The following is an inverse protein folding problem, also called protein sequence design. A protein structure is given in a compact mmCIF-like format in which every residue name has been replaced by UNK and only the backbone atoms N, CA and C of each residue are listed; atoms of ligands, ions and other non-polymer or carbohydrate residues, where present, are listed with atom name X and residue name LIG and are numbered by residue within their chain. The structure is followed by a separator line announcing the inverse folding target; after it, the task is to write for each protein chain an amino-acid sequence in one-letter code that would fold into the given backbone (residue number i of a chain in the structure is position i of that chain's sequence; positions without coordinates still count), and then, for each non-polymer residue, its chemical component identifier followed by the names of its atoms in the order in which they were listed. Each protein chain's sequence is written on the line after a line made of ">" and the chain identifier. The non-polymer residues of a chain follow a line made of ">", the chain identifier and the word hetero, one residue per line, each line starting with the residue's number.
data_IF_521500489069
#
_entry.id   IF_521500489069
#
_cell.length_a   1.000
_cell.length_b   1.000
_cell.length_c   1.000
_cell.angle_alpha   90.00
_cell.angle_beta   90.00
_cell.angle_gamma   90.00
#
_symmetry.space_group_name_H-M   'P 1'
#
loop_
_entity.id
_entity.type
_entity.pdbx_description
1 polymer ?
#
# COMPACT_ATOMS: atom_id res chain seq x y z
N UNK A 1 -15.07 -23.86 -53.93
CA UNK A 1 -14.17 -23.17 -53.31
C UNK A 1 -14.49 -21.73 -53.50
N UNK A 2 -14.48 -20.57 -52.98
CA UNK A 2 -14.32 -20.60 -51.53
C UNK A 2 -15.22 -19.44 -51.00
N UNK A 3 -16.64 -19.58 -49.87
CA UNK A 3 -17.43 -18.42 -49.47
C UNK A 3 -16.42 -17.79 -48.28
N UNK A 4 -16.18 -16.27 -48.69
CA UNK A 4 -15.62 -15.69 -48.14
C UNK A 4 -15.70 -15.45 -46.00
N UNK A 5 -14.77 -15.74 -45.37
CA UNK A 5 -14.69 -15.08 -43.89
C UNK A 5 -14.24 -13.38 -43.83
N UNK A 6 -14.71 -12.77 -44.67
CA UNK A 6 -14.05 -11.46 -43.81
C UNK A 6 -15.52 -10.29 -42.98
N UNK A 7 -16.28 -10.98 -42.13
CA UNK A 7 -17.29 -9.91 -41.32
C UNK A 7 -17.14 -9.75 -40.33
N UNK A 8 -16.62 -10.76 -39.26
CA UNK A 8 -16.49 -10.83 -38.06
C UNK A 8 -15.71 -10.17 -37.11
N UNK A 9 -14.17 -9.66 -37.78
CA UNK A 9 -13.19 -9.44 -37.08
C UNK A 9 -13.83 -7.27 -36.54
N UNK A 10 -14.50 -6.63 -37.61
CA UNK A 10 -14.57 -5.19 -37.63
C UNK A 10 -15.79 -4.97 -36.52
N UNK A 11 -16.36 -6.24 -36.06
CA UNK A 11 -17.52 -5.86 -34.97
C UNK A 11 -16.89 -6.05 -33.81
N UNK A 12 -15.80 -6.96 -33.70
CA UNK A 12 -14.76 -7.01 -32.38
C UNK A 12 -14.23 -5.79 -32.10
N UNK A 13 -13.96 -5.34 -33.01
CA UNK A 13 -13.04 -4.08 -33.10
C UNK A 13 -13.57 -2.62 -32.53
N UNK A 14 -15.19 -2.62 -33.00
CA UNK A 14 -15.92 -1.70 -33.16
C UNK A 14 -16.03 -1.76 -31.81
N UNK A 15 -16.49 -2.90 -31.07
CA UNK A 15 -17.66 -2.91 -30.02
C UNK A 15 -16.30 -2.56 -29.12
N UNK A 16 -14.92 -2.96 -29.16
CA UNK A 16 -14.12 -3.10 -28.10
C UNK A 16 -13.82 -1.11 -28.44
N UNK A 17 -13.77 -0.67 -29.37
CA UNK A 17 -13.67 0.76 -29.38
C UNK A 17 -14.71 1.65 -28.73
N UNK A 18 -15.86 1.17 -29.49
CA UNK A 18 -17.13 1.81 -28.83
C UNK A 18 -16.68 1.73 -26.91
N UNK A 19 -16.64 0.45 -26.52
CA UNK A 19 -16.53 0.25 -24.73
C UNK A 19 -15.10 1.13 -24.22
N UNK A 20 -14.11 1.24 -24.79
CA UNK A 20 -13.01 1.68 -24.94
C UNK A 20 -13.42 3.52 -24.11
N UNK A 21 -14.87 3.62 -25.79
CA UNK A 21 -15.04 5.80 -25.79
C UNK A 21 -15.83 5.73 -24.56
N UNK A 22 -16.74 4.95 -23.86
CA UNK A 22 -17.53 5.07 -23.05
C UNK A 22 -17.17 5.02 -21.21
N UNK A 23 -15.99 3.77 -21.00
CA UNK A 23 -15.00 4.18 -20.44
C UNK A 23 -15.01 4.96 -19.66
N UNK A 24 -14.34 5.75 -20.74
CA UNK A 24 -13.38 7.23 -20.22
C UNK A 24 -13.93 8.19 -19.77
N UNK A 25 -15.82 8.22 -20.31
CA UNK A 25 -16.56 9.17 -19.88
C UNK A 25 -17.10 9.91 -18.47
N UNK A 26 -16.30 9.36 -17.62
CA UNK A 26 -16.60 8.99 -15.90
C UNK A 26 -14.98 8.64 -15.41
N UNK A 27 -14.10 9.18 -16.18
CA UNK A 27 -12.16 8.77 -15.29
C UNK A 27 -12.39 10.07 -14.35
N UNK A 28 -12.33 10.08 -12.93
CA UNK A 28 -12.31 10.76 -12.27
C UNK A 28 -10.48 10.72 -12.01
N UNK A 29 -9.89 12.08 -11.94
CA UNK A 29 -8.62 11.99 -11.45
C UNK A 29 -8.84 12.62 -9.73
N UNK A 30 -7.84 11.78 -8.85
CA UNK A 30 -7.75 12.22 -7.78
C UNK A 30 -6.11 12.39 -7.00
N UNK A 31 -6.57 13.87 -6.45
CA UNK A 31 -4.74 13.99 -5.79
C UNK A 31 -4.99 13.31 -4.23
N UNK A 32 -4.27 12.53 -3.62
CA UNK A 32 -4.44 11.97 -2.04
C UNK A 32 -3.63 12.91 -1.22
N UNK A 33 -2.73 13.18 -1.37
CA UNK A 33 -2.15 14.67 -0.98
C UNK A 33 -2.17 15.93 -1.43
N UNK A 34 -2.17 16.96 -0.58
CA UNK A 34 -2.57 18.49 -1.04
C UNK A 34 -1.95 19.72 0.21
N UNK A 35 -1.40 20.32 -0.73
CA UNK A 35 -0.43 21.47 0.14
C UNK A 35 -1.26 22.60 0.04
N UNK A 36 -1.89 22.91 1.84
CA UNK A 36 -2.19 24.30 1.86
C UNK A 36 -1.22 25.40 2.23
N UNK A 37 -1.09 26.68 1.49
CA UNK A 37 -0.55 27.64 1.61
C UNK A 37 -1.14 29.04 2.13
N UNK A 38 -0.45 29.12 3.76
CA UNK A 38 -0.79 30.66 4.25
C UNK A 38 -0.02 31.77 3.48
N UNK A 39 -0.38 32.54 2.90
CA UNK A 39 0.40 33.56 1.89
C UNK A 39 0.36 34.41 2.94
N UNK A 40 1.01 34.63 4.31
CA UNK A 40 1.49 35.48 5.29
C UNK A 40 2.76 35.27 5.81
N UNK A 41 3.19 33.97 5.75
CA UNK A 41 4.60 32.67 6.50
C UNK A 41 5.39 32.29 5.64
N UNK A 42 6.40 32.62 5.32
CA UNK A 42 7.04 31.36 5.31
C UNK A 42 6.94 30.07 5.76
N UNK A 43 6.77 29.24 5.17
CA UNK A 43 6.86 27.73 5.21
C UNK A 43 7.93 27.41 6.35
N UNK A 44 7.49 26.93 7.59
CA UNK A 44 8.35 26.27 8.53
C UNK A 44 7.56 24.88 8.80
N UNK A 45 8.59 23.98 8.72
CA UNK A 45 8.18 22.53 8.37
C UNK A 45 8.20 22.28 10.01
N UNK A 46 9.09 23.09 10.72
CA UNK A 46 9.10 22.51 12.54
C UNK A 46 7.86 23.09 12.97
N UNK A 47 6.63 23.48 12.51
CA UNK A 47 5.35 24.11 12.77
C UNK A 47 4.41 23.95 11.57
N UNK A 48 4.02 23.48 10.51
CA UNK A 48 3.12 22.92 10.19
C UNK A 48 2.36 22.64 10.78
N UNK A 49 1.10 23.40 10.62
CA UNK A 49 -0.44 23.69 11.67
C UNK A 49 -1.49 23.97 10.62
N UNK A 50 -2.88 23.65 11.29
CA UNK A 50 -4.31 23.82 11.14
C UNK A 50 -4.36 24.99 10.98
N UNK A 51 -5.42 25.73 10.03
CA UNK A 51 -6.04 26.51 9.51
C UNK A 51 -6.21 27.56 10.46
N UNK A 52 -5.23 28.78 10.21
CA UNK A 52 -5.55 30.02 11.34
C UNK A 52 -4.60 30.08 12.65
N UNK A 53 -3.06 28.84 12.79
CA UNK A 53 -2.67 29.31 13.92
C UNK A 53 -1.65 29.95 13.53
N UNK A 54 0.02 29.74 13.90
CA UNK A 54 1.20 30.75 13.76
C UNK A 54 1.71 30.41 12.64
N UNK A 55 1.73 29.84 11.97
CA UNK A 55 2.11 29.66 10.53
C UNK A 55 1.14 28.90 9.55
N UNK A 56 0.35 28.49 9.63
CA UNK A 56 -0.59 27.73 8.91
C UNK A 56 -0.63 27.14 7.65
N UNK A 57 0.34 26.80 7.00
CA UNK A 57 0.95 26.02 6.11
C UNK A 57 0.73 24.66 6.38
N UNK A 58 0.15 23.85 6.06
CA UNK A 58 0.41 22.79 6.34
C UNK A 58 -0.22 21.33 5.01
N UNK A 59 -0.03 20.01 5.84
CA UNK A 59 -0.21 19.30 4.13
C UNK A 59 -1.27 18.39 4.94
N UNK A 60 -2.34 18.14 3.57
CA UNK A 60 -3.64 16.90 3.82
C UNK A 60 -3.47 15.72 3.22
N UNK A 61 -4.50 14.78 3.80
CA UNK A 61 -4.05 14.06 3.16
C UNK A 61 -5.84 13.50 2.87
N UNK A 62 -6.47 12.67 2.05
CA UNK A 62 -7.74 12.38 1.68
C UNK A 62 -8.13 11.09 0.58
N UNK A 63 -7.03 10.56 0.59
CA UNK A 63 -6.85 9.08 -0.01
C UNK A 63 -7.24 8.02 1.01
N UNK A 64 -8.35 8.00 2.08
CA UNK A 64 -8.33 7.06 2.70
C UNK A 64 -9.93 5.79 2.03
N UNK A 65 -10.29 4.85 2.51
CA UNK A 65 -10.89 3.92 1.83
C UNK A 65 -12.22 3.25 3.06
N UNK A 66 -13.23 3.37 2.64
CA UNK A 66 -14.24 2.99 3.91
C UNK A 66 -15.49 2.51 3.10
N UNK A 67 -15.71 1.36 4.18
CA UNK A 67 -16.93 0.75 3.49
C UNK A 67 -18.32 1.94 3.76
N UNK A 68 -18.91 2.65 3.07
CA UNK A 68 -19.97 3.51 2.66
C UNK A 68 -19.39 5.10 3.34
N UNK A 69 -19.33 5.87 2.07
CA UNK A 69 -18.40 7.16 2.15
C UNK A 69 -19.65 8.03 2.59
N UNK A 70 -19.65 8.55 3.46
CA UNK A 70 -20.44 9.56 3.60
C UNK A 70 -20.12 11.40 4.03
N UNK A 71 -18.56 10.83 3.74
CA UNK A 71 -17.35 12.31 4.47
C UNK A 71 -16.36 12.56 3.23
N UNK A 72 -16.67 12.15 2.05
CA UNK A 72 -15.78 12.63 1.21
C UNK A 72 -14.32 11.57 0.88
N UNK A 73 -14.32 10.71 1.65
CA UNK A 73 -13.59 9.58 1.68
C UNK A 73 -13.43 9.01 0.53
N UNK A 74 -12.83 7.69 -0.50
CA UNK A 74 -12.62 7.38 -1.30
C UNK A 74 -13.59 5.64 -1.11
N UNK A 75 -14.39 5.86 -1.82
CA UNK A 75 -14.93 4.47 -2.10
C UNK A 75 -14.08 2.83 -2.18
N UNK A 76 -14.70 2.19 -2.28
CA UNK A 76 -14.11 0.60 -2.34
C UNK A 76 -13.75 0.33 -3.55
N UNK A 77 -13.83 1.13 -4.25
CA UNK A 77 -14.39 0.95 -6.03
C UNK A 77 -14.13 1.82 -6.58
N UNK A 78 -12.87 1.97 -7.75
CA UNK A 78 -12.22 2.75 -8.94
C UNK A 78 -12.72 1.90 -9.88
N UNK A 79 -12.70 2.41 -10.90
CA UNK A 79 -13.56 2.20 -12.33
C UNK A 79 -12.79 2.66 -13.60
N UNK A 80 -11.78 3.27 -13.95
CA UNK A 80 -11.71 3.93 -15.19
C UNK A 80 -11.17 5.52 -14.16
N UNK A 81 -10.93 5.51 -13.59
CA UNK A 81 -10.06 6.08 -12.90
C UNK A 81 -8.46 6.47 -12.76
N UNK A 82 -7.84 7.61 -12.37
CA UNK A 82 -6.35 7.67 -12.18
C UNK A 82 -6.32 7.97 -10.82
N UNK A 83 -5.69 7.74 -9.91
CA UNK A 83 -4.92 8.31 -8.32
C UNK A 83 -3.81 8.78 -8.61
N UNK A 84 -3.32 10.02 -7.73
CA UNK A 84 -2.21 10.48 -7.69
C UNK A 84 -1.69 10.59 -5.98
N UNK A 85 -1.10 9.51 -5.67
CA UNK A 85 -0.46 9.65 -4.17
C UNK A 85 -1.14 8.04 -4.14
N UNK A 86 -1.72 8.24 -2.65
CA UNK A 86 -1.51 6.78 -1.21
C UNK A 86 -2.66 6.75 -1.31
N UNK A 87 -3.26 5.17 -1.43
CA UNK A 87 -4.70 5.02 -1.26
C UNK A 87 -4.52 4.38 -0.14
N UNK A 88 -5.09 4.83 1.30
CA UNK A 88 -5.25 3.96 2.15
C UNK A 88 -6.38 2.87 3.10
N UNK A 89 -6.25 1.99 2.92
CA UNK A 89 -7.24 0.83 3.53
C UNK A 89 -7.23 0.82 4.82
N UNK A 90 -6.72 1.73 5.96
CA UNK A 90 -6.89 1.28 7.27
C UNK A 90 -7.81 1.27 7.74
N UNK A 91 -8.78 2.41 7.73
CA UNK A 91 -10.32 2.26 7.93
C UNK A 91 -10.67 0.82 7.93
N UNK A 92 -10.95 0.64 6.35
CA UNK A 92 -11.44 -0.63 5.79
C UNK A 92 -10.95 -1.77 6.16
N UNK A 93 -10.16 -2.17 6.73
CA UNK A 93 -9.14 -3.34 7.11
C UNK A 93 -9.35 -3.31 9.05
N UNK A 94 -9.28 -2.58 9.59
CA UNK A 94 -9.04 -2.21 10.81
C UNK A 94 -11.30 -1.68 11.23
N UNK A 95 -11.42 -2.52 10.51
CA UNK A 95 -13.46 -2.48 10.54
C UNK A 95 -13.81 -3.12 12.01
N UNK A 96 -14.84 -2.37 12.57
CA UNK A 96 -15.06 -2.67 13.89
C UNK A 96 -15.61 -3.95 14.51
N UNK A 97 -16.51 -5.15 12.89
CA UNK A 97 -16.97 -5.98 13.41
C UNK A 97 -16.73 -7.32 12.65
N UNK A 98 -17.22 -8.45 13.16
CA UNK A 98 -16.47 -9.49 11.85
C UNK A 98 -17.48 -9.72 11.22
N UNK A 99 -17.44 -10.23 9.28
CA UNK A 99 -17.48 -10.44 8.79
C UNK A 99 -18.33 -9.14 7.69
N UNK A 100 -17.61 -8.29 7.67
CA UNK A 100 -17.55 -7.24 6.85
C UNK A 100 -16.88 -7.27 6.01
N UNK A 101 -17.61 -6.67 4.85
CA UNK A 101 -16.63 -6.53 3.72
C UNK A 101 -15.06 -5.97 3.52
N UNK A 102 -14.59 -6.58 3.81
CA UNK A 102 -12.65 -5.68 3.39
C UNK A 102 -12.25 -6.00 2.32
N UNK A 103 -12.58 -5.29 1.56
CA UNK A 103 -12.92 -5.65 -0.02
C UNK A 103 -12.52 -4.12 -0.94
N UNK A 104 -11.09 -4.06 -1.56
CA UNK A 104 -10.98 -3.06 -2.57
C UNK A 104 -11.20 -3.58 -4.28
N UNK A 105 -11.60 -2.78 -4.75
CA UNK A 105 -11.86 -3.51 -6.40
C UNK A 105 -11.64 -2.05 -7.40
N UNK A 106 -10.15 -2.49 -7.99
CA UNK A 106 -9.66 -1.95 -9.25
C UNK A 106 -9.87 -1.57 -10.78
N UNK A 107 -9.96 -1.12 -10.98
CA UNK A 107 -10.71 -1.76 -12.59
C UNK A 107 -10.27 -0.63 -13.65
N UNK A 108 -9.63 -1.27 -14.77
CA UNK A 108 -9.73 -0.03 -15.65
C UNK A 108 -9.24 1.32 -15.85
N UNK A 109 -8.15 1.24 -14.80
CA UNK A 109 -8.05 2.68 -13.65
C UNK A 109 -5.99 2.21 -13.73
N UNK A 110 -5.94 3.61 -13.52
CA UNK A 110 -4.18 3.68 -13.32
C UNK A 110 -3.75 4.80 -11.91
N UNK A 111 -3.10 4.10 -11.33
CA UNK A 111 -2.85 4.17 -9.78
C UNK A 111 -1.69 4.84 -9.76
N UNK A 112 -0.87 5.86 -9.45
CA UNK A 112 0.48 6.16 -9.57
C UNK A 112 0.63 6.66 -8.04
N UNK A 113 1.49 6.06 -7.67
CA UNK A 113 1.74 5.95 -6.38
C UNK A 113 1.64 4.27 -5.35
N UNK A 114 0.66 4.40 -4.39
CA UNK A 114 1.02 3.04 -3.50
C UNK A 114 -0.66 2.89 -3.02
N UNK A 115 -0.91 1.32 -2.65
CA UNK A 115 -2.02 1.30 -2.14
C UNK A 115 -1.30 0.72 -0.48
N UNK A 116 -1.89 0.89 0.33
CA UNK A 116 -1.91 0.44 1.84
C UNK A 116 -2.36 0.01 2.93
N UNK A 117 -2.13 -0.51 3.61
CA UNK A 117 -2.95 -0.84 4.53
C UNK A 117 -3.30 -0.03 6.19
N UNK A 118 -1.66 1.03 5.67
CA UNK A 118 -1.35 1.20 6.86
C UNK A 118 -1.86 2.86 7.13
N UNK A 119 -1.45 3.44 8.04
CA UNK A 119 -1.67 4.83 8.37
C UNK A 119 -0.74 5.70 7.05
N UNK A 120 -0.80 6.25 6.53
CA UNK A 120 -0.05 7.63 5.43
C UNK A 120 0.39 8.09 6.21
N UNK A 121 1.79 8.40 5.75
CA UNK A 121 3.04 9.32 6.55
C UNK A 121 3.68 10.09 4.73
N UNK A 122 4.24 10.94 5.82
CA UNK A 122 5.21 11.44 4.40
C UNK A 122 6.42 12.51 5.40
N UNK A 123 7.12 12.54 4.86
CA UNK A 123 8.59 13.80 5.28
C UNK A 123 8.39 14.67 4.14
N UNK A 124 9.39 15.78 5.03
CA UNK A 124 10.04 16.97 4.53
C UNK A 124 10.85 16.94 3.62
N UNK A 125 11.49 17.65 3.09
CA UNK A 125 12.84 17.37 2.00
C UNK A 125 13.73 17.91 2.68
N UNK A 126 13.92 18.40 3.79
CA UNK A 126 15.26 18.30 4.51
C UNK A 126 15.14 16.94 5.46
N UNK A 127 14.16 16.34 5.52
CA UNK A 127 14.21 15.10 6.51
C UNK A 127 14.36 15.55 8.07
N UNK A 128 14.17 16.88 8.45
CA UNK A 128 13.92 17.54 9.93
C UNK A 128 12.13 17.03 10.19
N UNK A 129 10.76 16.81 9.14
CA UNK A 129 9.79 16.73 9.79
C UNK A 129 9.06 15.44 9.13
N UNK A 130 8.70 14.53 9.82
CA UNK A 130 7.74 13.38 9.50
C UNK A 130 6.52 13.36 10.01
N UNK A 131 5.38 13.42 9.15
CA UNK A 131 4.21 13.54 9.25
C UNK A 131 3.64 11.70 9.23
N UNK A 132 3.04 11.65 10.04
CA UNK A 132 2.34 10.70 9.97
C UNK A 132 0.76 10.99 10.30
N UNK A 133 -0.13 10.64 9.56
CA UNK A 133 -1.67 10.93 9.35
C UNK A 133 -1.86 10.26 10.87
N UNK A 134 -2.23 11.18 11.94
CA UNK A 134 -2.65 10.93 13.30
C UNK A 134 -4.34 10.57 13.13
N UNK A 135 -5.13 10.17 14.22
CA UNK A 135 -5.94 9.94 14.56
C UNK A 135 -6.44 11.77 15.67
N UNK A 136 -6.50 12.71 15.07
CA UNK A 136 -6.90 13.82 15.60
C UNK A 136 -8.18 13.85 16.23
N UNK A 137 -8.54 13.52 17.29
CA UNK A 137 -9.93 13.96 18.33
C UNK A 137 -11.15 13.56 17.61
N UNK A 138 -11.10 11.88 17.05
CA UNK A 138 -12.20 11.36 16.23
C UNK A 138 -12.47 10.23 17.60
N UNK A 139 -13.84 9.92 18.17
CA UNK A 139 -14.15 9.30 18.94
C UNK A 139 -13.92 7.50 17.69
N UNK A 140 -12.93 6.97 16.52
CA UNK A 140 -13.02 6.01 16.49
C UNK A 140 -12.62 4.86 16.73
N UNK A 141 -13.60 4.11 17.39
CA UNK A 141 -12.46 2.84 18.16
C UNK A 141 -11.93 1.89 17.23
N UNK A 142 -10.84 2.15 16.81
CA UNK A 142 -9.98 1.27 15.83
C UNK A 142 -10.15 -0.20 16.62
N UNK A 143 -10.17 -0.97 16.40
CA UNK A 143 -10.04 -2.90 16.73
C UNK A 143 -8.61 -3.10 16.18
N UNK A 144 -7.30 -2.85 17.15
CA UNK A 144 -6.06 -3.37 17.66
C UNK A 144 -5.65 -4.51 17.61
N UNK A 145 -6.94 -5.49 17.13
CA UNK A 145 -6.52 -7.10 17.50
C UNK A 145 -6.77 -7.69 15.60
N UNK A 146 -5.93 -8.47 15.89
CA UNK A 146 -6.03 -9.48 14.35
C UNK A 146 -6.99 -10.49 14.76
N UNK A 147 -8.06 -10.29 13.63
CA UNK A 147 -9.02 -11.64 14.12
C UNK A 147 -8.96 -12.57 12.76
N UNK A 148 -8.73 -14.00 12.64
CA UNK A 148 -8.22 -14.87 12.06
C UNK A 148 -9.53 -14.67 11.13
N UNK A 149 -9.43 -14.73 9.80
CA UNK A 149 -10.25 -14.95 8.46
C UNK A 149 -11.21 -13.89 8.41
N UNK A 150 -10.37 -12.52 8.85
CA UNK A 150 -10.86 -11.20 8.77
C UNK A 150 -9.62 -10.95 7.63
N UNK A 151 -10.10 -11.28 6.38
CA UNK A 151 -8.58 -11.42 5.38
C UNK A 151 -9.26 -10.16 4.20
N UNK A 152 -8.18 -9.20 4.33
CA UNK A 152 -8.26 -8.05 3.29
C UNK A 152 -8.47 -8.65 1.93
N UNK A 153 -9.33 -8.01 1.12
CA UNK A 153 -9.34 -8.55 -0.53
C UNK A 153 -8.52 -7.38 -1.65
N UNK A 154 -7.93 -7.43 -2.70
CA UNK A 154 -7.84 -6.46 -3.56
C UNK A 154 -7.98 -7.37 -4.79
N UNK A 155 -8.39 -6.36 -5.39
CA UNK A 155 -8.91 -6.74 -6.65
C UNK A 155 -8.18 -5.67 -7.64
N UNK A 156 -7.37 -5.66 -8.71
CA UNK A 156 -6.47 -5.42 -9.86
C UNK A 156 -7.46 -6.31 -10.92
N UNK A 157 -7.81 -5.53 -11.79
CA UNK A 157 -8.46 -5.95 -13.27
C UNK A 157 -7.83 -4.89 -14.42
N UNK A 158 -7.24 -5.18 -14.84
CA UNK A 158 -7.11 -3.89 -16.46
C UNK A 158 -6.74 -2.94 -15.94
N UNK A 159 -5.74 -2.57 -14.96
CA UNK A 159 -5.23 -1.83 -14.67
C UNK A 159 -3.75 -1.71 -14.05
N UNK A 160 -3.38 -0.33 -14.23
CA UNK A 160 -1.97 -0.36 -13.78
C UNK A 160 -1.60 0.51 -12.20
N UNK A 161 -0.97 -0.36 -11.35
CA UNK A 161 -0.50 0.08 -10.31
C UNK A 161 0.84 0.33 -10.62
N UNK A 162 1.74 1.62 -10.07
CA UNK A 162 2.62 1.98 -10.61
C UNK A 162 3.10 2.89 -9.12
N UNK A 163 4.27 2.71 -9.33
CA UNK A 163 4.89 3.14 -8.06
C UNK A 163 5.13 5.33 -8.33
N UNK A 164 5.61 5.49 -8.95
CA UNK A 164 5.06 6.93 -9.50
C UNK A 164 5.26 7.93 -8.65
N UNK A 165 4.38 7.58 -7.83
CA UNK A 165 4.21 9.17 -7.25
C UNK A 165 5.11 8.93 -5.33
N UNK A 166 6.27 9.50 -5.27
CA UNK A 166 7.14 9.58 -4.62
C UNK A 166 7.33 10.85 -3.58
N UNK A 167 6.78 11.98 -4.06
CA UNK A 167 6.01 12.92 -3.59
C UNK A 167 4.65 14.24 -3.77
N UNK A 168 4.47 14.95 -2.94
CA UNK A 168 3.57 16.00 -3.20
C UNK A 168 4.67 17.30 -3.50
N UNK A 169 5.25 17.72 -5.15
CA UNK A 169 5.61 18.67 -5.21
C UNK A 169 4.80 19.98 -5.31
N UNK A 170 5.00 21.30 -4.30
CA UNK A 170 4.14 22.51 -4.19
C UNK A 170 5.37 23.25 -4.12
N UNK A 171 4.53 24.89 -4.28
CA UNK A 171 5.08 26.41 -4.14
C UNK A 171 4.36 26.64 -3.05
N UNK A 172 5.29 27.16 -1.89
CA UNK A 172 4.73 27.88 -0.60
C UNK A 172 4.91 30.00 -1.21
N UNK A 173 4.10 30.87 -1.02
CA UNK A 173 4.08 32.03 -1.62
C UNK A 173 3.69 32.98 -0.41
N UNK A 174 4.61 33.18 0.43
CA UNK A 174 4.42 34.22 1.63
C UNK A 174 5.09 35.42 0.95
N UNK A 175 4.40 36.42 2.46
CA UNK A 175 4.67 38.13 2.08
C UNK A 175 5.93 38.08 3.23
N UNK A 176 7.20 38.80 2.73
CA UNK A 176 8.26 39.70 3.43
C UNK A 176 7.78 40.92 3.26
N UNK A 177 7.62 41.40 4.14
CA UNK A 177 7.02 42.69 4.01
C UNK A 177 6.00 43.14 2.96
N UNK A 178 6.42 44.00 2.34
CA UNK A 178 5.44 44.42 1.10
C UNK A 178 5.66 43.71 -0.34
N UNK A 179 6.96 42.24 -0.20
CA UNK A 179 7.27 41.26 -1.77
C UNK A 179 6.86 40.71 -1.26
N UNK A 180 6.18 39.57 -2.10
CA UNK A 180 5.57 38.12 -2.23
C UNK A 180 7.55 37.62 -2.76
N UNK A 181 7.32 36.11 -1.56
CA UNK A 181 8.37 35.58 -2.20
C UNK A 181 7.79 34.03 -2.26
N UNK A 182 8.48 33.00 -2.97
CA UNK A 182 8.09 31.99 -3.60
C UNK A 182 9.30 30.82 -3.26
N UNK A 183 9.19 29.61 -2.49
CA UNK A 183 9.48 28.60 -1.86
C UNK A 183 8.90 27.84 -2.76
N UNK A 184 9.88 26.84 -3.56
CA UNK A 184 9.40 25.48 -3.86
C UNK A 184 10.46 24.02 -3.20
N UNK A 185 8.94 23.27 -2.54
CA UNK A 185 9.48 22.08 -1.72
C UNK A 185 8.69 20.95 -2.52
N UNK A 186 9.11 20.18 -1.65
CA UNK A 186 8.92 19.15 -2.10
C UNK A 186 8.36 17.95 -0.57
N UNK A 187 7.72 17.57 -0.43
CA UNK A 187 6.73 16.52 0.46
C UNK A 187 6.83 15.32 0.29
N UNK A 188 7.99 14.39 0.43
CA UNK A 188 8.01 13.06 0.62
C UNK A 188 6.90 11.67 0.95
N UNK A 189 6.32 11.59 -0.15
CA UNK A 189 5.15 9.98 0.37
C UNK A 189 5.66 8.94 -0.02
N UNK A 190 6.45 8.35 1.24
CA UNK A 190 6.90 6.62 0.92
C UNK A 190 5.55 6.09 0.79
N UNK A 191 6.01 5.40 -0.33
CA UNK A 191 4.96 4.32 -0.16
C UNK A 191 5.66 3.21 0.82
N UNK A 192 4.57 2.96 1.70
CA UNK A 192 5.32 2.09 3.02
C UNK A 192 5.71 2.82 3.78
N UNK A 193 5.63 1.71 5.29
CA UNK A 193 6.64 2.14 6.55
C UNK A 193 7.82 1.58 6.18
N UNK A 194 8.47 2.24 5.73
CA UNK A 194 9.92 2.02 5.04
C UNK A 194 10.86 1.59 6.38
N UNK A 195 12.03 0.52 6.97
CA UNK A 195 12.72 0.29 8.19
C UNK A 195 12.93 1.36 8.31
N UNK A 196 13.34 2.45 7.83
CA UNK A 196 14.07 3.52 8.51
C UNK A 196 13.32 4.45 9.53
N UNK A 197 11.59 4.20 9.26
CA UNK A 197 10.74 4.70 10.06
C UNK A 197 10.06 3.87 10.88
N UNK A 198 10.39 2.00 11.11
CA UNK A 198 9.83 1.25 12.09
C UNK A 198 9.95 1.52 13.30
N UNK A 199 11.19 2.56 14.06
CA UNK A 199 10.95 2.73 15.62
C UNK A 199 9.93 3.63 15.93
N UNK A 200 9.20 4.34 15.15
CA UNK A 200 7.54 5.15 15.27
C UNK A 200 6.57 4.79 15.37
N UNK A 201 6.79 2.89 15.11
CA UNK A 201 5.64 2.56 15.47
C UNK A 201 5.36 1.20 16.51
N UNK A 202 4.80 1.10 16.99
CA UNK A 202 4.64 0.66 18.37
C UNK A 202 4.43 -0.94 18.16
N UNK A 203 3.78 -1.44 17.20
CA UNK A 203 3.28 -2.30 16.75
C UNK A 203 3.92 -3.57 15.72
N UNK A 204 4.78 -3.23 14.60
CA UNK A 204 5.58 -3.94 13.58
C UNK A 204 4.60 -3.38 12.58
N UNK A 205 5.37 -4.03 11.31
CA UNK A 205 4.39 -3.96 10.02
C UNK A 205 5.35 -3.37 8.43
N UNK A 206 6.72 -3.00 9.25
CA UNK A 206 7.21 -2.16 7.64
C UNK A 206 7.02 -3.04 7.08
N UNK A 207 6.59 -2.51 5.67
CA UNK A 207 6.92 -2.60 3.91
C UNK A 207 8.34 -2.24 3.59
N UNK A 208 8.58 -3.00 2.40
CA UNK A 208 9.69 -2.15 1.34
C UNK A 208 9.29 -0.85 0.80
N UNK A 209 7.88 -0.33 0.86
CA UNK A 209 7.77 0.89 -0.02
C UNK A 209 7.94 0.48 -1.23
N UNK A 210 6.76 -0.63 -1.80
CA UNK A 210 6.40 -0.92 -2.98
C UNK A 210 4.94 -0.30 -3.76
N UNK A 211 4.51 -0.61 -4.76
CA UNK A 211 3.10 -0.22 -5.14
C UNK A 211 2.28 -0.47 -4.37
N UNK A 212 2.02 -1.38 -3.57
CA UNK A 212 1.34 -2.23 -2.73
C UNK A 212 2.19 -2.74 -1.35
N UNK A 213 1.74 -2.13 -0.18
CA UNK A 213 2.01 -2.29 0.97
C UNK A 213 1.16 -2.71 1.81
N UNK A 214 0.93 -4.19 2.60
CA UNK A 214 -0.27 -4.56 2.95
C UNK A 214 0.47 -5.35 4.55
N UNK A 215 -0.20 -4.65 5.60
CA UNK A 215 0.34 -5.71 7.28
C UNK A 215 -0.84 -6.02 7.80
N UNK A 216 -1.91 -6.66 6.60
CA UNK A 216 -2.88 -7.55 6.66
C UNK A 216 -2.85 -8.67 5.95
N UNK A 217 -3.88 -9.62 6.79
CA UNK A 217 -3.68 -11.32 6.36
C UNK A 217 -3.96 -10.66 4.49
N UNK A 218 -3.99 -10.92 4.06
CA UNK A 218 -4.62 -10.24 2.74
C UNK A 218 -4.68 -11.54 1.24
N UNK A 219 -5.91 -11.28 0.28
CA UNK A 219 -5.88 -11.87 -0.78
C UNK A 219 -5.79 -11.01 -1.83
N UNK A 220 -4.47 -11.14 -2.77
CA UNK A 220 -4.53 -10.09 -3.73
C UNK A 220 -4.87 -11.18 -5.25
N UNK A 221 -5.66 -10.17 -6.00
CA UNK A 221 -6.35 -11.05 -7.40
C UNK A 221 -5.62 -9.78 -8.60
N UNK A 222 -4.64 -10.54 -8.97
CA UNK A 222 -4.57 -9.49 -10.36
C UNK A 222 -4.76 -10.27 -11.78
N UNK A 223 -5.12 -9.36 -13.01
CA UNK A 223 -5.75 -10.01 -13.66
C UNK A 223 -6.21 -9.11 -14.79
N UNK A 224 -6.54 -9.47 -15.67
CA UNK A 224 -6.73 -8.58 -17.26
C UNK A 224 -5.93 -7.85 -17.95
N UNK A 225 -4.63 -8.73 -18.07
CA UNK A 225 -3.23 -7.33 -18.55
C UNK A 225 -3.19 -6.83 -17.67
N UNK A 226 -2.96 -6.56 -16.07
CA UNK A 226 -2.75 -5.49 -14.92
C UNK A 226 -1.02 -5.45 -14.96
N UNK A 227 -0.70 -4.49 -14.24
CA UNK A 227 0.85 -4.51 -14.30
C UNK A 227 0.55 -3.59 -12.95
N UNK A 228 1.68 -3.86 -11.48
CA UNK A 228 1.62 -3.81 -10.64
C UNK A 228 3.31 -4.02 -10.21
N UNK A 229 3.51 -2.71 -9.73
CA UNK A 229 4.87 -2.36 -9.35
C UNK A 229 5.62 -2.71 -7.80
N UNK A 230 5.92 -4.34 -7.74
CA UNK A 230 6.30 -4.94 -6.85
C UNK A 230 4.91 -4.78 -5.62
N UNK A 231 5.02 -5.96 -4.98
CA UNK A 231 4.11 -6.04 -2.84
C UNK A 231 4.84 -6.22 -2.19
N UNK A 232 4.59 -5.54 -1.47
CA UNK A 232 5.22 -5.90 0.12
C UNK A 232 3.91 -6.53 0.94
N UNK A 233 4.09 -7.48 1.47
CA UNK A 233 3.02 -8.08 2.65
C UNK A 233 4.15 -8.16 3.87
N UNK A 234 3.55 -7.74 5.01
CA UNK A 234 3.90 -7.90 6.53
C UNK A 234 3.18 -8.24 7.46
N UNK A 235 3.96 -9.37 8.14
CA UNK A 235 2.94 -9.10 9.62
C UNK A 235 2.88 -8.16 10.10
N UNK A 236 1.25 -7.73 10.17
CA UNK A 236 1.31 -6.24 11.23
C UNK A 236 0.58 -6.58 12.58
N UNK A 237 -0.45 -5.74 13.38
CA UNK A 237 -0.79 -5.97 14.53
C UNK A 237 -1.02 -7.53 14.64
N UNK A 238 -0.51 -8.62 15.53
CA UNK A 238 -0.97 -9.25 15.93
C UNK A 238 -0.71 -10.17 17.51
N UNK A 239 -1.62 -9.37 17.71
CA UNK A 239 -2.24 -8.88 19.05
C UNK A 239 -3.77 -10.03 18.99
N UNK A 240 -4.13 -10.68 19.70
CA UNK A 240 -5.05 -11.07 19.51
C UNK A 240 -5.82 -11.83 20.76
N UNK A 241 -6.43 -11.35 21.31
CA UNK A 241 -7.11 -11.97 22.95
C UNK A 241 -7.95 -13.52 22.66
N UNK A 242 -8.89 -13.64 21.96
CA UNK A 242 -9.22 -14.70 21.76
C UNK A 242 -8.90 -15.75 21.72
N UNK A 243 -7.47 -15.65 20.40
CA UNK A 243 -6.62 -17.42 20.09
C UNK A 243 -5.64 -17.24 20.75
N UNK A 244 -5.54 -17.43 21.86
CA UNK A 244 -4.14 -17.75 22.72
C UNK A 244 -3.77 -19.09 23.03
N UNK A 245 -4.50 -20.04 22.51
CA UNK A 245 -4.42 -21.08 22.69
C UNK A 245 -4.46 -22.21 21.85
N UNK A 246 -5.19 -21.87 20.42
CA UNK A 246 -5.25 -22.98 19.14
C UNK A 246 -4.51 -22.30 17.99
N UNK A 247 -3.87 -23.87 17.05
CA UNK A 247 -3.33 -23.29 16.04
C UNK A 247 -3.38 -22.30 15.02
N UNK A 248 -2.58 -21.30 14.66
CA UNK A 248 -3.50 -20.41 14.10
C UNK A 248 -2.22 -20.16 12.57
N UNK A 249 -2.42 -19.56 12.07
CA UNK A 249 -1.35 -19.05 11.22
C UNK A 249 -1.97 -17.74 9.95
N UNK A 250 -0.73 -16.81 9.39
CA UNK A 250 -1.47 -15.61 9.01
C UNK A 250 -1.00 -16.10 6.87
N UNK A 251 -2.04 -16.11 6.54
CA UNK A 251 -1.92 -16.98 5.36
C UNK A 251 -2.17 -15.66 3.91
N UNK A 252 -1.25 -15.36 3.11
CA UNK A 252 -1.53 -14.73 2.12
C UNK A 252 -2.09 -15.09 1.05
N UNK A 253 -2.40 -14.70 0.32
CA UNK A 253 -3.15 -15.15 -1.17
C UNK A 253 -2.84 -14.48 -1.92
N UNK A 254 -1.64 -14.52 -3.22
CA UNK A 254 -1.72 -14.05 -4.44
C UNK A 254 -1.93 -14.57 -5.84
N UNK A 255 -2.85 -14.06 -6.82
CA UNK A 255 -3.49 -14.79 -7.73
C UNK A 255 -2.87 -13.81 -8.95
N UNK A 256 -2.43 -14.25 -10.12
CA UNK A 256 -1.43 -13.23 -11.04
C UNK A 256 -2.18 -13.62 -12.53
N UNK A 257 -2.92 -13.30 -13.30
CA UNK A 257 -3.14 -14.39 -13.91
C UNK A 257 -3.69 -13.20 -15.43
N UNK A 258 -2.87 -13.46 -16.37
CA UNK A 258 -2.94 -12.89 -17.75
C UNK A 258 -2.18 -11.45 -17.16
N UNK A 259 -1.30 -11.39 -16.42
CA UNK A 259 -0.64 -10.06 -15.65
C UNK A 259 0.59 -9.87 -15.46
N UNK A 260 1.20 -8.36 -15.48
CA UNK A 260 2.70 -8.87 -14.43
C UNK A 260 2.42 -8.23 -13.62
N UNK A 261 3.23 -8.23 -12.59
CA UNK A 261 4.36 -7.91 -11.34
C UNK A 261 5.88 -7.96 -11.91
N UNK A 262 5.93 -6.33 -12.06
CA UNK A 262 7.62 -6.20 -11.95
C UNK A 262 8.44 -5.26 -10.43
N UNK A 263 9.29 -5.42 -10.76
CA UNK A 263 9.96 -4.49 -9.21
C UNK A 263 9.26 -3.53 -9.37
N UNK A 264 9.38 -2.60 -7.98
CA UNK A 264 9.03 -1.47 -7.28
C UNK A 264 10.38 -0.70 -6.92
N UNK A 265 10.20 0.88 -6.72
CA UNK A 265 10.86 1.19 -6.18
C UNK A 265 10.83 1.40 -4.59
N UNK A 266 11.83 1.38 -3.79
CA UNK A 266 11.65 1.83 -2.27
C UNK A 266 12.67 2.91 -2.14
N UNK A 267 13.19 3.51 -2.83
CA UNK A 267 14.30 4.56 -3.21
C UNK A 267 13.48 6.34 -4.04
N UNK A 268 13.29 7.35 -2.69
CA UNK A 268 13.23 8.70 -3.72
C UNK A 268 13.73 9.03 -4.92
N UNK A 269 13.37 9.06 -6.29
CA UNK A 269 14.33 9.11 -7.37
C UNK A 269 14.87 9.99 -7.47
N UNK A 270 14.72 11.74 -6.66
CA UNK A 270 15.42 12.57 -6.73
C UNK A 270 16.69 13.00 -6.47
N UNK A 271 17.30 11.53 -5.82
CA UNK A 271 18.94 11.63 -5.39
C UNK A 271 19.47 10.86 -6.52
N UNK A 272 18.83 8.89 -6.94
CA UNK A 272 19.70 8.39 -7.76
C UNK A 272 18.00 7.17 -8.15
N UNK A 273 17.90 7.50 -9.51
CA UNK A 273 16.72 6.35 -9.45
C UNK A 273 16.28 4.83 -10.54
N UNK A 274 15.95 3.78 -10.43
CA UNK A 274 15.46 3.26 -11.55
C UNK A 274 14.16 2.77 -11.50
N UNK A 275 13.18 2.51 -12.33
CA UNK A 275 11.92 2.48 -12.68
C UNK A 275 10.92 1.07 -12.68
N UNK A 276 9.85 0.53 -12.25
CA UNK A 276 9.17 -0.13 -13.10
C UNK A 276 8.11 -0.01 -13.62
N UNK A 277 8.46 0.06 -14.82
CA UNK A 277 7.35 -0.08 -16.37
C UNK A 277 6.50 1.38 -16.78
N UNK A 278 7.45 2.19 -16.66
CA UNK A 278 6.51 3.80 -17.53
C UNK A 278 7.80 3.24 -19.64
N UNK A 279 6.81 2.31 -20.03
CA UNK A 279 7.43 2.17 -21.92
C UNK A 279 9.06 1.06 -21.12
N UNK A 280 9.54 1.74 -20.20
CA UNK A 280 10.56 0.62 -20.11
C UNK A 280 10.82 -0.30 -18.77
N UNK A 281 10.64 -1.52 -18.89
CA UNK A 281 11.14 -2.37 -18.13
C UNK A 281 11.71 -2.15 -17.01
N UNK A 282 12.04 -2.27 -15.76
CA UNK A 282 12.78 -2.52 -14.51
C UNK A 282 14.17 -2.39 -15.22
N UNK A 283 14.93 -2.17 -14.78
CA UNK A 283 16.60 -2.31 -15.24
C UNK A 283 17.39 -3.40 -14.64
N UNK A 284 16.06 -3.84 -13.60
CA UNK A 284 16.06 -5.78 -13.66
C UNK A 284 17.68 -6.16 -13.35
N UNK A 285 18.39 -5.45 -12.30
CA UNK A 285 20.38 -5.00 -12.63
C UNK A 285 20.57 -6.84 -11.86
N UNK A 286 19.95 -7.64 -11.37
CA UNK A 286 19.82 -8.80 -10.82
C UNK A 286 20.92 -9.18 -9.60
N UNK A 287 21.25 -7.74 -9.48
CA UNK A 287 22.51 -7.88 -8.35
C UNK A 287 21.60 -7.74 -6.58
N UNK A 288 20.48 -7.67 -6.74
CA UNK A 288 19.52 -7.94 -5.17
C UNK A 288 19.86 -6.67 -4.51
N UNK A 289 19.75 -5.54 -5.12
CA UNK A 289 19.36 -4.35 -4.49
C UNK A 289 17.91 -4.23 -4.50
N UNK A 290 17.71 -3.60 -3.18
CA UNK A 290 16.40 -3.17 -2.94
C UNK A 290 15.04 -2.83 -4.27
N UNK A 291 15.76 -2.16 -5.24
CA UNK A 291 14.94 -1.00 -6.21
C UNK A 291 14.62 -2.67 -7.24
N UNK A 292 15.18 -3.75 -7.31
CA UNK A 292 15.15 -4.83 -7.90
C UNK A 292 14.05 -5.93 -7.39
N UNK A 293 13.21 -5.20 -5.91
CA UNK A 293 12.25 -6.30 -5.31
C UNK A 293 10.83 -6.28 -6.05
N UNK A 294 10.17 -7.32 -6.54
CA UNK A 294 8.60 -7.30 -7.26
C UNK A 294 8.00 -8.02 -6.11
N UNK A 295 8.66 -9.33 -5.10
CA UNK A 295 7.57 -9.46 -4.20
C UNK A 295 8.47 -9.06 -3.15
N UNK A 296 8.16 -8.58 -1.55
CA UNK A 296 8.74 -8.67 -0.39
C UNK A 296 7.53 -9.64 0.68
N UNK A 297 8.01 -10.28 1.48
CA UNK A 297 7.54 -10.98 2.96
C UNK A 297 8.28 -10.97 4.07
N UNK A 298 7.67 -10.14 4.79
CA UNK A 298 8.21 -9.82 6.09
C UNK A 298 7.41 -10.69 7.10
N UNK A 299 7.95 -11.63 8.19
CA UNK A 299 6.82 -12.00 9.54
C UNK A 299 7.36 -10.88 10.44
N UNK A 300 6.63 -11.11 11.73
CA UNK A 300 7.12 -10.12 13.23
C UNK A 300 7.58 -11.06 14.20
N UNK A 301 8.92 -10.85 14.53
CA UNK A 301 9.14 -11.39 15.58
C UNK A 301 8.27 -11.63 16.85
N UNK A 302 7.29 -10.32 17.11
CA UNK A 302 6.06 -10.34 18.27
C UNK A 302 5.13 -11.37 17.85
N UNK A 303 4.79 -11.50 16.50
CA UNK A 303 3.67 -12.85 16.76
C UNK A 303 3.76 -14.09 16.85
N UNK A 304 2.73 -14.18 17.36
CA UNK A 304 3.06 -15.93 17.94
C UNK A 304 2.32 -16.98 16.82
N UNK A 305 2.09 -16.53 15.35
CA UNK A 305 1.83 -16.94 14.36
C UNK A 305 2.48 -17.07 13.44
N UNK A 306 2.73 -18.08 12.39
CA UNK A 306 3.70 -18.08 11.36
C UNK A 306 2.93 -17.95 10.06
N UNK A 307 3.85 -17.05 9.46
CA UNK A 307 2.91 -16.52 8.24
C UNK A 307 2.98 -17.72 6.69
N UNK A 308 2.02 -17.55 5.91
CA UNK A 308 2.55 -18.12 5.14
C UNK A 308 1.67 -17.54 3.53
N UNK A 309 2.56 -17.37 2.61
CA UNK A 309 2.26 -16.56 1.57
C UNK A 309 2.46 -18.02 0.19
N UNK A 310 1.05 -17.80 -0.26
CA UNK A 310 1.08 -18.53 -1.34
C UNK A 310 0.53 -17.36 -2.38
N UNK A 311 1.53 -17.97 -3.34
CA UNK A 311 1.70 -16.89 -4.72
C UNK A 311 1.53 -17.99 -6.26
N UNK A 312 0.31 -17.62 -7.02
CA UNK A 312 0.29 -18.19 -8.26
C UNK A 312 0.46 -17.23 -9.77
N UNK A 313 1.42 -17.49 -10.17
CA UNK A 313 1.37 -17.09 -11.94
C UNK A 313 0.46 -17.83 -12.94
N UNK A 314 -0.44 -17.27 -13.30
CA UNK A 314 -0.80 -18.27 -14.83
C UNK A 314 -0.71 -17.36 -16.06
N UNK A 315 0.21 -17.75 -17.17
CA UNK A 315 0.34 -16.74 -18.23
C UNK A 315 0.48 -15.71 -18.57
N UNK A 316 1.34 -15.13 -16.65
CA UNK A 316 1.82 -13.96 -16.63
C UNK A 316 3.22 -13.75 -16.52
N UNK A 317 3.97 -12.77 -15.88
CA UNK A 317 5.10 -12.39 -15.64
C UNK A 317 5.21 -11.82 -14.50
N UNK A 318 6.42 -12.63 -13.35
CA UNK A 318 7.00 -11.56 -12.55
C UNK A 318 8.56 -11.02 -13.30
N UNK A 319 8.61 -10.32 -12.52
CA UNK A 319 10.36 -9.70 -12.86
C UNK A 319 10.48 -8.77 -12.05
N UNK A 320 11.75 -9.05 -11.14
CA UNK A 320 12.37 -8.87 -10.24
C UNK A 320 12.30 -9.63 -8.79
N UNK A 321 13.22 -9.23 -7.91
CA UNK A 321 13.71 -10.40 -6.95
C UNK A 321 12.53 -10.69 -6.21
N UNK A 322 12.44 -12.05 -5.10
CA UNK A 322 11.67 -12.36 -4.19
C UNK A 322 12.03 -12.16 -2.84
N UNK A 323 12.21 -11.46 -2.37
CA UNK A 323 12.29 -11.40 -0.98
C UNK A 323 11.45 -11.74 0.13
N UNK A 324 12.70 -12.74 1.39
CA UNK A 324 12.01 -13.38 2.75
C UNK A 324 12.89 -12.70 3.48
N UNK A 325 11.99 -11.72 4.71
CA UNK A 325 12.38 -11.60 5.92
C UNK A 325 11.83 -12.00 7.09
N UNK A 326 12.03 -12.89 7.47
CA UNK A 326 12.08 -13.91 8.15
C UNK A 326 12.69 -13.58 9.74
N UNK A 327 11.76 -14.12 10.51
CA UNK A 327 12.13 -14.15 11.96
C UNK A 327 11.99 -15.60 12.98
N UNK A 328 12.37 -15.50 13.82
CA UNK A 328 12.03 -16.89 14.70
C UNK A 328 10.85 -15.81 15.51
N UNK A 329 9.13 -16.09 15.53
CA UNK A 329 8.13 -16.05 16.48
C UNK A 329 8.36 -15.88 17.58
N UNK A 330 7.28 -14.97 18.01
CA UNK A 330 7.34 -15.09 19.63
C UNK A 330 7.01 -16.33 20.17
N UNK A 331 7.75 -16.76 21.34
CA UNK A 331 7.55 -17.99 21.94
C UNK A 331 8.54 -19.33 21.08
N UNK A 332 9.31 -19.32 20.02
CA UNK A 332 9.84 -20.33 19.60
C UNK A 332 11.11 -20.32 20.69
N UNK A 333 11.35 -21.72 21.32
CA UNK A 333 12.59 -22.28 22.07
C UNK A 333 13.12 -22.69 21.42
N UNK A 334 14.47 -22.42 20.76
CA UNK A 334 15.58 -23.14 19.98
C UNK A 334 16.10 -24.04 21.19
N UNK A 335 16.11 -24.26 22.15
CA UNK A 335 16.68 -25.65 23.16
C UNK A 335 15.42 -26.27 23.76
N UNK A 336 13.91 -26.36 23.05
CA UNK A 336 12.62 -26.91 24.07
C UNK A 336 12.06 -25.94 25.38
N UNK A 337 10.83 -26.30 25.51
CA UNK A 337 10.20 -25.91 26.07
C UNK A 337 9.17 -26.50 27.11
N UNK A 338 8.94 -26.84 27.75
CA UNK A 338 8.04 -28.43 28.48
C UNK A 338 6.68 -27.36 29.17
N UNK A 339 5.56 -26.84 28.18
CA UNK A 339 4.80 -25.85 28.71
C UNK A 339 3.76 -26.94 29.27
N UNK A 340 3.54 -28.16 28.65
CA UNK A 340 2.88 -28.94 29.64
C UNK A 340 3.23 -29.55 30.72
N UNK A 341 4.09 -29.37 31.36
CA UNK A 341 4.44 -30.23 32.12
C UNK A 341 4.80 -32.02 32.23
N UNK A 342 4.90 -31.88 30.81
CA UNK A 342 4.60 -33.85 30.69
C UNK A 342 6.69 -34.55 30.52
N UNK A 343 7.06 -33.70 30.24
CA UNK A 343 8.58 -33.47 30.24
C UNK A 343 9.28 -33.89 28.90
N UNK A 344 8.46 -33.95 27.82
CA UNK A 344 8.60 -33.37 26.32
C UNK A 344 8.68 -32.10 26.48
N UNK A 345 10.15 -31.58 25.13
CA UNK A 345 10.34 -30.25 25.20
C UNK A 345 10.00 -29.86 23.73
N UNK A 346 9.05 -28.62 23.70
CA UNK A 346 8.60 -28.08 22.89
C UNK A 346 9.18 -27.15 21.95
N UNK A 347 9.38 -26.98 20.99
CA UNK A 347 10.32 -25.60 20.32
C UNK A 347 8.92 -24.27 19.96
N UNK A 348 7.65 -24.69 19.61
CA UNK A 348 6.78 -23.96 19.81
C UNK A 348 6.39 -23.31 20.71
N UNK A 349 6.81 -23.61 22.15
CA UNK A 349 6.17 -23.11 23.23
C UNK A 349 4.84 -22.95 23.96
N UNK A 350 4.48 -24.69 23.46
CA UNK A 350 3.47 -25.00 23.59
C UNK A 350 1.16 -24.59 22.89
N UNK A 351 2.14 -24.56 22.34
CA UNK A 351 0.85 -24.06 21.07
C UNK A 351 0.38 -25.32 20.78
N UNK A 352 -0.61 -26.28 21.11
CA UNK A 352 -0.62 -27.69 20.79
C UNK A 352 -1.03 -27.72 19.24
N UNK A 353 -0.23 -28.68 18.05
CA UNK A 353 -0.45 -28.10 17.14
C UNK A 353 -1.60 -29.33 16.53
#
# INVERSE_FOLDING_TARGET
>A
MHSWKKKLVVSQLALACTLAITSQANATTYDTWTYYDNPTTALDWSNMDAPGTVDGNYVNYSGFVYYNNTNGDFDTTFNGDTVNGTISTYYLNHDFTDGTTNQLNISNSLIHGSITSMLPMGESSDGHYVYQFSEYGTDRVIDDNWHDGDVFTLNIANSTIDDDYEGLYFTDSYLDGDVTKYTNETFHTPAGEGEEYAGLFANGGVGLGLAVNLDVESNINISNNSRVAGISLTQGNTVNNTYTTESHTWDNNISVTDSTVTSGSVTTLEDSGFYGNSAEPSDYSGNGEANDVALYFSDSAASNYSMKNNVYFSNSTLLGDVVFASTFNANFYPQGHDSNADGVLDTNGGWAD
#
